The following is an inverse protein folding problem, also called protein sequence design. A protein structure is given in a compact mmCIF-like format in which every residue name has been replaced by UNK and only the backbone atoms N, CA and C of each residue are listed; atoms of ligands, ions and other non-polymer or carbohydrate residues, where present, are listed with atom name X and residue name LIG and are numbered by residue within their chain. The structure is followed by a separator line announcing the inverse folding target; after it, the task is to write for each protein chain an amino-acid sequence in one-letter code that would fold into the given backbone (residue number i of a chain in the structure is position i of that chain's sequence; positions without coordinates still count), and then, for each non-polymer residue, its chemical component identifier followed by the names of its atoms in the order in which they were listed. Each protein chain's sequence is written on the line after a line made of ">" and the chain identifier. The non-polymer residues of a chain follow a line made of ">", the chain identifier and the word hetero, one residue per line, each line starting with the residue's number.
data_IF_551166930940
#
_entry.id   IF_551166930940
#
_cell.length_a   1.000
_cell.length_b   1.000
_cell.length_c   1.000
_cell.angle_alpha   90.00
_cell.angle_beta   90.00
_cell.angle_gamma   90.00
#
_symmetry.space_group_name_H-M   'P 1'
#
loop_
_entity.id
_entity.type
_entity.pdbx_description
1 polymer ?
#
# COMPACT_ATOMS: atom_id res chain seq x y z
N UNK A 1 -26.77 -4.44 8.96
CA UNK A 1 -27.32 -3.22 9.53
C UNK A 1 -26.10 -2.35 8.06
N UNK A 2 -26.63 -2.46 7.29
CA UNK A 2 -26.56 -1.39 5.61
C UNK A 2 -26.53 0.01 6.37
N UNK A 3 -27.07 0.65 7.65
CA UNK A 3 -26.67 2.35 7.68
C UNK A 3 -25.26 1.92 8.60
N UNK A 4 -25.19 1.30 9.74
CA UNK A 4 -23.43 0.89 10.16
C UNK A 4 -22.82 1.11 9.13
N UNK A 5 -22.58 0.41 7.76
CA UNK A 5 -21.49 0.57 6.72
C UNK A 5 -21.68 2.20 6.00
N UNK A 6 -22.49 2.52 6.06
CA UNK A 6 -22.47 4.03 5.19
C UNK A 6 -21.81 4.66 6.54
N UNK A 7 -22.38 5.08 7.88
CA UNK A 7 -21.98 5.85 8.79
C UNK A 7 -20.90 5.69 9.00
N UNK A 8 -20.01 4.17 8.82
CA UNK A 8 -18.62 4.15 9.02
C UNK A 8 -17.49 4.71 7.82
N UNK A 9 -18.02 4.82 6.17
CA UNK A 9 -18.01 5.19 5.18
C UNK A 9 -18.92 6.88 5.39
N UNK A 10 -18.83 7.67 6.02
CA UNK A 10 -19.99 8.99 5.50
C UNK A 10 -19.19 9.90 4.63
N UNK A 11 -17.99 9.45 4.49
CA UNK A 11 -17.02 11.06 3.45
C UNK A 11 -17.48 10.17 1.94
N UNK A 12 -17.65 8.81 1.33
CA UNK A 12 -18.06 8.18 0.72
C UNK A 12 -19.77 8.67 -0.17
N UNK A 13 -20.56 8.82 1.30
CA UNK A 13 -21.72 9.15 0.97
C UNK A 13 -21.89 10.55 0.57
N UNK A 14 -20.74 11.24 1.34
CA UNK A 14 -20.90 12.53 1.02
C UNK A 14 -20.88 12.79 -0.35
N UNK A 15 -19.49 12.44 -0.86
CA UNK A 15 -18.90 12.04 -2.14
C UNK A 15 -19.73 11.87 -3.72
N UNK A 16 -21.06 10.65 -3.27
CA UNK A 16 -22.20 10.08 -3.76
C UNK A 16 -22.91 11.25 -4.16
N UNK A 17 -23.25 11.77 -3.05
CA UNK A 17 -24.41 12.88 -3.13
C UNK A 17 -24.06 14.07 -3.88
N UNK A 18 -22.66 14.02 -4.19
CA UNK A 18 -22.01 15.36 -4.54
C UNK A 18 -21.60 15.44 -6.24
N UNK A 19 -21.70 14.22 -6.21
CA UNK A 19 -21.33 13.40 -7.91
C UNK A 19 -22.69 13.16 -8.71
N UNK A 20 -23.66 12.61 -7.95
CA UNK A 20 -24.90 12.45 -8.32
C UNK A 20 -25.88 13.70 -9.08
N UNK A 21 -25.88 14.15 -9.83
CA UNK A 21 -26.98 15.68 -9.65
C UNK A 21 -28.57 15.51 -9.68
N UNK A 22 -29.07 14.16 -9.37
CA UNK A 22 -30.15 13.94 -9.11
C UNK A 22 -30.62 13.57 -7.67
N UNK A 23 -31.47 14.07 -6.75
CA UNK A 23 -31.93 13.71 -5.34
C UNK A 23 -32.78 12.75 -5.59
N UNK A 24 -32.33 11.26 -5.49
CA UNK A 24 -32.76 10.14 -5.53
C UNK A 24 -33.60 9.95 -4.82
N UNK A 25 -33.16 10.59 -3.45
CA UNK A 25 -34.21 10.11 -2.21
C UNK A 25 -33.69 9.02 -1.90
N UNK A 26 -32.72 8.38 -2.07
CA UNK A 26 -31.89 7.11 -1.48
C UNK A 26 -32.66 5.96 -2.11
N UNK A 27 -33.62 5.77 -3.71
CA UNK A 27 -33.55 4.77 -4.06
C UNK A 27 -32.60 3.82 -5.11
N UNK A 28 -31.68 5.14 -5.24
CA UNK A 28 -30.62 4.55 -6.03
C UNK A 28 -29.25 4.05 -4.93
N UNK A 29 -29.69 4.34 -3.63
CA UNK A 29 -28.52 3.80 -2.37
C UNK A 29 -27.58 2.40 -2.98
N UNK A 30 -28.46 1.36 -3.68
CA UNK A 30 -27.76 0.03 -3.92
C UNK A 30 -26.56 0.19 -5.19
N UNK A 31 -26.66 1.43 -5.37
CA UNK A 31 -25.57 1.69 -6.79
C UNK A 31 -24.16 2.22 -5.47
N UNK A 32 -24.29 2.83 -4.37
CA UNK A 32 -23.47 2.78 -3.93
C UNK A 32 -22.97 1.90 -2.56
N UNK A 33 -23.99 1.39 -2.82
CA UNK A 33 -23.54 -0.35 -1.63
C UNK A 33 -22.33 -1.22 -2.73
N UNK A 34 -22.44 -1.08 -4.04
CA UNK A 34 -21.23 -1.92 -5.05
C UNK A 34 -20.51 -1.39 -5.08
N UNK A 35 -20.28 0.31 -4.88
CA UNK A 35 -18.89 0.45 -4.60
C UNK A 35 -18.57 0.51 -3.59
N UNK A 36 -18.76 0.29 -2.35
CA UNK A 36 -18.59 0.29 -0.47
C UNK A 36 -17.97 -1.08 -0.72
N UNK A 37 -18.93 -2.35 -1.50
CA UNK A 37 -18.57 -3.38 -1.39
C UNK A 37 -17.31 -3.74 -2.12
N UNK A 38 -16.74 -3.29 -3.65
CA UNK A 38 -15.69 -3.11 -4.06
C UNK A 38 -14.40 -2.35 -3.14
N UNK A 39 -15.02 -1.15 -2.48
CA UNK A 39 -13.74 -0.96 -1.44
C UNK A 39 -13.71 -1.81 -0.31
N UNK A 40 -14.42 -2.23 0.36
CA UNK A 40 -14.59 -3.58 1.21
C UNK A 40 -13.63 -4.44 1.00
N UNK A 41 -13.79 -5.11 -0.39
CA UNK A 41 -12.92 -6.35 -1.17
C UNK A 41 -11.58 -5.69 -1.23
N UNK A 42 -11.47 -4.52 -1.79
CA UNK A 42 -9.56 -3.76 -1.69
C UNK A 42 -9.69 -3.79 -0.34
N UNK A 43 -10.38 -3.34 0.56
CA UNK A 43 -9.06 -3.36 1.79
C UNK A 43 -9.15 -4.89 2.51
N UNK A 44 -9.88 -5.94 2.30
CA UNK A 44 -9.93 -7.05 2.83
C UNK A 44 -8.39 -7.29 2.12
N UNK A 45 -8.36 -7.09 0.72
CA UNK A 45 -7.25 -7.60 0.17
C UNK A 45 -5.31 -7.31 0.67
N UNK A 46 -5.93 -5.88 0.79
CA UNK A 46 -4.87 -5.04 1.71
C UNK A 46 -4.05 -5.41 2.77
N UNK A 47 -5.20 -5.36 3.97
CA UNK A 47 -5.26 -6.90 4.77
C UNK A 47 -4.07 -7.94 4.75
N UNK A 48 -4.84 -8.45 3.88
CA UNK A 48 -4.12 -9.90 3.31
C UNK A 48 -2.68 -9.66 2.74
N UNK A 49 -2.11 -8.47 2.32
CA UNK A 49 -0.65 -8.19 1.86
C UNK A 49 0.16 -7.77 3.14
N UNK A 50 -0.89 -6.99 4.21
CA UNK A 50 -0.29 -6.11 5.52
C UNK A 50 1.26 -7.08 5.98
N UNK A 51 1.08 -8.50 6.24
CA UNK A 51 2.50 -9.18 6.33
C UNK A 51 3.28 -9.45 5.53
N UNK A 52 2.85 -8.95 4.19
CA UNK A 52 4.51 -9.30 3.10
C UNK A 52 4.76 -7.74 3.54
N UNK A 53 3.92 -6.77 3.51
CA UNK A 53 4.57 -5.02 3.88
C UNK A 53 5.44 -5.95 4.72
N UNK A 54 5.14 -5.94 6.20
CA UNK A 54 6.10 -5.59 7.01
C UNK A 54 7.09 -6.26 6.75
N UNK A 55 7.02 -7.69 6.33
CA UNK A 55 8.50 -8.58 6.00
C UNK A 55 8.94 -7.76 5.01
N UNK A 56 8.80 -6.94 4.35
CA UNK A 56 9.64 -6.06 3.30
C UNK A 56 10.26 -4.93 4.26
N UNK A 57 9.44 -4.10 5.07
CA UNK A 57 10.09 -3.54 5.90
C UNK A 57 10.96 -4.11 6.44
N UNK A 58 11.09 -5.14 6.96
CA UNK A 58 12.58 -5.74 7.49
C UNK A 58 13.54 -5.95 7.10
N UNK A 59 13.67 -6.54 5.86
CA UNK A 59 14.62 -7.01 4.88
C UNK A 59 14.85 -5.79 4.52
N UNK A 60 14.25 -4.47 4.22
CA UNK A 60 14.99 -3.19 3.76
C UNK A 60 15.80 -2.72 4.67
N UNK A 61 15.35 -2.89 5.59
CA UNK A 61 15.93 -2.35 7.21
C UNK A 61 17.57 -3.34 7.65
N UNK A 62 17.55 -4.93 7.02
CA UNK A 62 18.17 -5.57 7.13
C UNK A 62 20.07 -5.20 6.62
N UNK A 63 20.88 -5.93 6.34
CA UNK A 63 22.40 -5.53 6.60
C UNK A 63 22.19 -6.23 4.75
N UNK A 64 21.10 -7.03 3.99
CA UNK A 64 21.28 -7.05 2.48
C UNK A 64 19.90 -6.53 1.94
N UNK A 65 20.08 -5.34 1.18
CA UNK A 65 19.66 -4.84 0.53
C UNK A 65 18.36 -5.15 -0.40
N UNK A 66 19.33 -6.38 -1.12
CA UNK A 66 18.94 -6.56 -2.33
C UNK A 66 17.92 -8.32 -1.98
N UNK A 67 17.45 -8.02 -0.50
CA UNK A 67 16.40 -9.06 -0.01
C UNK A 67 15.69 -8.29 -0.33
N UNK A 68 15.27 -7.32 -0.11
CA UNK A 68 14.12 -6.57 -0.28
C UNK A 68 13.56 -6.03 -1.36
N UNK A 69 14.38 -6.25 -2.48
CA UNK A 69 14.28 -5.90 -3.70
C UNK A 69 13.73 -7.52 -4.42
N UNK A 70 14.36 -8.17 -4.00
CA UNK A 70 14.04 -9.46 -4.41
C UNK A 70 12.10 -10.05 -3.72
N UNK A 71 12.20 -9.51 -2.73
CA UNK A 71 11.00 -9.93 -2.09
C UNK A 71 9.76 -9.13 -2.85
N UNK A 72 10.40 -7.79 -3.27
CA UNK A 72 9.15 -7.26 -3.96
C UNK A 72 8.69 -7.88 -5.33
N UNK A 73 10.11 -8.25 -5.92
CA UNK A 73 9.70 -8.84 -7.23
C UNK A 73 8.54 -10.33 -7.28
N UNK A 74 8.92 -10.83 -6.05
CA UNK A 74 8.42 -12.01 -5.96
C UNK A 74 6.74 -11.94 -5.44
N UNK A 75 6.72 -11.08 -4.89
CA UNK A 75 5.38 -10.35 -3.85
C UNK A 75 4.28 -9.21 -4.86
N UNK A 76 5.22 -8.77 -5.86
CA UNK A 76 4.36 -7.52 -6.90
C UNK A 76 3.81 -8.19 -7.78
N UNK A 77 4.41 -9.38 -8.37
CA UNK A 77 3.21 -9.72 -9.41
C UNK A 77 2.01 -10.01 -9.11
N UNK A 78 1.94 -10.86 -7.77
CA UNK A 78 0.71 -10.92 -6.91
C UNK A 78 -0.24 -10.14 -6.87
N UNK A 79 0.62 -9.32 -5.95
CA UNK A 79 -0.10 -7.69 -5.95
C UNK A 79 -0.69 -7.04 -6.73
N UNK A 80 0.29 -6.85 -7.78
CA UNK A 80 -0.38 -5.69 -8.72
C UNK A 80 -1.62 -6.54 -9.69
N UNK A 81 -1.98 -8.12 -9.97
CA UNK A 81 -2.91 -8.79 -10.57
C UNK A 81 -4.08 -8.62 -9.75
N UNK A 82 -3.77 -8.33 -8.36
CA UNK A 82 -5.23 -8.04 -7.04
C UNK A 82 -5.68 -6.65 -7.60
N UNK A 83 -4.61 -5.47 -7.62
CA UNK A 83 -4.94 -4.53 -7.90
C UNK A 83 -5.83 -3.88 -9.04
N UNK A 84 -5.02 -4.32 -10.00
CA UNK A 84 -5.25 -4.30 -11.32
C UNK A 84 -7.08 -4.57 -11.42
N UNK A 85 -7.36 -5.97 -10.89
CA UNK A 85 -8.70 -6.70 -10.74
C UNK A 85 -9.78 -5.49 -10.34
N UNK A 86 -9.65 -4.72 -9.02
CA UNK A 86 -9.84 -4.07 -8.48
C UNK A 86 -10.26 -2.48 -9.21
N UNK A 87 -9.39 -2.11 -9.98
CA UNK A 87 -9.70 -0.72 -11.03
C UNK A 87 -10.55 -1.87 -12.09
N UNK A 88 -10.32 -2.32 -12.96
CA UNK A 88 -11.21 -3.00 -13.61
C UNK A 88 -12.35 -3.11 -13.14
N UNK A 89 -12.95 -3.69 -12.01
CA UNK A 89 -14.51 -3.63 -11.45
C UNK A 89 -14.49 -2.34 -11.24
N UNK A 90 -14.03 -1.35 -10.91
CA UNK A 90 -14.12 -0.09 -10.98
C UNK A 90 -14.93 0.28 -12.08
N UNK A 91 -14.06 0.71 -13.09
CA UNK A 91 -14.42 0.79 -14.46
C UNK A 91 -15.98 0.04 -14.47
N UNK A 92 -15.78 -0.86 -14.85
CA UNK A 92 -17.20 -1.41 -14.91
C UNK A 92 -18.49 -0.87 -14.18
N UNK A 93 -18.30 -0.32 -12.78
CA UNK A 93 -19.06 -0.17 -11.99
C UNK A 93 -19.69 1.26 -12.16
N UNK A 94 -18.46 2.19 -12.54
CA UNK A 94 -18.92 3.25 -12.95
C UNK A 94 -19.61 3.75 -14.40
N UNK A 95 -19.38 2.84 -15.45
CA UNK A 95 -19.92 2.32 -16.60
C UNK A 95 -21.28 2.22 -16.57
N UNK A 96 -21.67 1.09 -15.54
CA UNK A 96 -23.17 0.34 -15.78
C UNK A 96 -24.03 1.42 -14.71
N UNK A 97 -23.33 2.30 -13.75
CA UNK A 97 -24.14 3.24 -12.95
C UNK A 97 -24.01 4.80 -13.68
N UNK A 98 -23.04 5.11 -14.51
CA UNK A 98 -22.87 6.26 -14.87
C UNK A 98 -22.25 7.14 -14.16
N UNK A 99 -21.59 6.72 -13.12
CA UNK A 99 -20.92 7.53 -11.91
C UNK A 99 -19.54 7.62 -11.40
N UNK A 100 -18.93 8.63 -10.94
CA UNK A 100 -17.56 7.96 -10.38
C UNK A 100 -17.79 8.50 -9.33
N UNK A 101 -16.46 8.09 -8.50
CA UNK A 101 -16.39 8.28 -7.08
C UNK A 101 -14.31 8.90 -7.08
N UNK A 102 -14.39 9.66 -7.22
CA UNK A 102 -12.53 10.81 -7.20
C UNK A 102 -11.86 9.81 -5.99
N UNK A 103 -12.36 9.84 -5.20
CA UNK A 103 -11.29 9.28 -3.87
C UNK A 103 -11.67 8.02 -3.82
N UNK A 104 -12.52 7.16 -4.17
CA UNK A 104 -12.64 5.91 -4.48
C UNK A 104 -11.79 5.48 -5.00
N UNK A 105 -11.17 5.92 -6.58
CA UNK A 105 -10.63 5.98 -7.27
C UNK A 105 -8.96 5.84 -6.97
N UNK A 106 -9.21 7.27 -6.47
CA UNK A 106 -7.35 7.74 -5.78
C UNK A 106 -7.13 6.67 -4.99
N UNK A 107 -7.75 5.93 -4.23
CA UNK A 107 -7.44 4.81 -3.10
C UNK A 107 -7.01 3.32 -3.82
N UNK A 108 -8.16 3.04 -4.75
CA UNK A 108 -7.42 2.15 -5.49
C UNK A 108 -6.36 2.30 -6.45
N UNK A 109 -5.96 3.36 -6.68
CA UNK A 109 -4.52 3.72 -7.25
C UNK A 109 -3.76 3.79 -7.05
N UNK A 110 -3.76 3.30 -5.19
CA UNK A 110 -2.37 3.30 -4.49
C UNK A 110 -2.16 1.60 -4.67
N UNK A 111 -2.86 0.80 -5.55
CA UNK A 111 -2.18 -0.69 -5.87
C UNK A 111 -1.51 -1.33 -4.79
N UNK A 112 -1.89 -0.93 -3.77
CA UNK A 112 -1.31 -1.50 -2.01
C UNK A 112 0.31 -1.63 -2.41
N UNK A 113 0.92 -1.02 -3.13
CA UNK A 113 2.33 -0.82 -3.49
C UNK A 113 3.12 0.35 -2.73
N UNK A 114 2.12 1.02 -2.33
CA UNK A 114 2.51 2.46 -1.75
C UNK A 114 3.75 2.32 -0.33
N UNK A 115 3.30 1.46 0.81
CA UNK A 115 3.45 1.22 1.61
C UNK A 115 4.65 1.00 1.11
N UNK A 116 5.17 -0.08 0.77
CA UNK A 116 6.35 -0.91 0.11
C UNK A 116 7.03 0.26 -0.51
N UNK A 117 6.81 1.28 -1.14
CA UNK A 117 7.51 2.36 -1.62
C UNK A 117 8.77 3.46 -0.36
N UNK A 118 7.41 3.40 0.38
CA UNK A 118 7.81 4.30 2.06
C UNK A 118 8.72 3.71 2.52
N UNK A 119 9.03 2.23 2.57
CA UNK A 119 10.20 1.47 2.69
C UNK A 119 11.32 1.26 2.43
N UNK A 120 10.81 1.56 1.03
CA UNK A 120 12.46 1.61 0.61
C UNK A 120 12.92 3.26 0.93
N UNK A 121 11.97 4.09 0.60
CA UNK A 121 12.55 5.21 0.93
C UNK A 121 13.05 5.74 2.30
N UNK A 122 13.06 5.08 3.72
CA UNK A 122 13.21 4.88 4.89
C UNK A 122 14.18 3.82 4.17
N UNK A 123 14.83 2.84 4.02
CA UNK A 123 16.11 2.28 4.00
C UNK A 123 17.23 2.93 3.53
N UNK A 124 17.17 3.84 1.95
CA UNK A 124 17.54 4.95 1.46
C UNK A 124 18.03 6.05 2.62
N UNK A 125 17.53 6.65 3.65
CA UNK A 125 17.55 7.46 4.94
C UNK A 125 18.82 6.96 5.39
N UNK A 126 18.30 6.02 5.56
CA UNK A 126 19.58 5.23 6.62
C UNK A 126 21.57 5.01 6.11
N UNK A 127 20.92 4.49 4.50
CA UNK A 127 22.01 4.99 3.60
C UNK A 127 22.38 5.89 3.67
N UNK A 128 21.95 6.73 3.40
CA UNK A 128 22.39 8.71 2.84
C UNK A 128 22.66 8.69 4.15
N UNK A 129 22.30 8.55 5.66
CA UNK A 129 23.08 9.21 6.63
C UNK A 129 24.23 8.52 7.07
N UNK A 130 24.63 6.92 6.55
CA UNK A 130 25.55 6.70 6.82
C UNK A 130 26.80 7.73 6.09
N UNK A 131 26.74 7.51 4.56
CA UNK A 131 27.06 8.30 3.57
C UNK A 131 27.49 9.87 4.25
N UNK A 132 26.83 10.55 4.43
CA UNK A 132 27.13 11.57 5.04
C UNK A 132 27.98 11.87 6.55
N UNK A 133 27.71 10.70 7.65
CA UNK A 133 28.67 10.67 8.14
C UNK A 133 30.24 10.44 7.61
N UNK A 134 30.45 9.36 6.96
CA UNK A 134 31.33 8.72 6.45
C UNK A 134 32.09 9.96 5.45
N UNK A 135 31.45 10.99 5.30
CA UNK A 135 31.73 12.26 4.34
C UNK A 135 32.17 11.85 2.76
N UNK A 136 31.20 10.53 2.20
CA UNK A 136 31.33 10.18 1.11
C UNK A 136 30.26 10.90 0.16
N UNK A 137 30.81 12.24 -0.50
CA UNK A 137 29.81 12.65 -1.27
C UNK A 137 31.09 12.39 -2.86
N UNK A 138 29.61 12.11 -3.72
CA UNK A 138 28.65 12.27 -4.11
C UNK A 138 27.78 10.88 -3.30
N UNK A 139 26.62 10.88 -2.59
CA UNK A 139 26.04 9.73 -2.14
C UNK A 139 25.36 9.52 -3.11
N UNK A 140 24.96 8.01 -3.70
CA UNK A 140 24.23 7.49 -4.43
C UNK A 140 23.05 7.19 -3.78
N UNK A 141 23.25 7.08 -2.32
CA UNK A 141 22.06 6.71 -1.78
C UNK A 141 20.80 7.90 -1.90
N UNK A 142 21.59 8.86 -1.48
CA UNK A 142 20.97 10.68 -1.52
C UNK A 142 20.17 10.02 -3.02
N UNK A 143 20.83 10.38 -3.73
CA UNK A 143 20.37 10.43 -5.38
C UNK A 143 19.02 9.81 -5.77
N UNK A 144 19.17 8.53 -4.72
CA UNK A 144 18.27 7.25 -5.02
C UNK A 144 16.64 7.71 -4.10
N UNK A 145 17.51 8.05 -3.34
CA UNK A 145 15.59 8.58 -2.46
C UNK A 145 15.13 9.85 -3.11
N UNK A 146 15.76 10.51 -3.76
CA UNK A 146 15.28 11.66 -4.50
C UNK A 146 14.29 11.24 -5.41
N UNK A 147 15.16 10.46 -6.38
CA UNK A 147 14.43 9.86 -7.10
C UNK A 147 12.70 8.86 -6.90
N UNK A 148 12.93 8.55 -5.61
CA UNK A 148 11.72 7.66 -5.24
C UNK A 148 10.81 8.06 -4.60
N UNK A 149 11.44 9.38 -3.74
CA UNK A 149 10.56 10.55 -3.57
C UNK A 149 9.51 11.01 -4.41
N UNK A 150 10.02 11.58 -5.94
CA UNK A 150 9.63 12.17 -6.85
C UNK A 150 8.37 11.37 -7.92
N UNK A 151 8.82 10.22 -7.62
CA UNK A 151 7.84 8.88 -8.12
C UNK A 151 6.54 8.99 -7.00
N UNK A 152 7.23 8.66 -5.77
CA UNK A 152 5.72 8.44 -4.93
C UNK A 152 5.26 10.07 -5.01
N UNK A 153 5.36 11.04 -5.21
CA UNK A 153 4.44 12.17 -5.01
C UNK A 153 4.17 12.30 -6.34
N UNK A 154 4.32 12.19 -7.50
CA UNK A 154 4.09 11.89 -9.27
C UNK A 154 2.43 11.09 -9.04
N UNK A 155 2.49 10.09 -8.02
CA UNK A 155 1.39 8.69 -8.17
C UNK A 155 0.43 9.10 -6.50
N UNK A 156 0.75 10.14 -6.01
CA UNK A 156 0.56 10.57 -4.96
C UNK A 156 -0.87 11.66 -5.01
N UNK A 157 -2.05 11.59 -5.10
CA UNK A 157 -2.81 12.47 -4.43
C UNK A 157 -3.15 12.52 -3.12
N UNK A 158 -3.18 13.48 -2.47
CA UNK A 158 -3.11 14.36 -1.11
C UNK A 158 -4.24 15.21 -0.99
N UNK A 159 -5.22 15.52 -0.52
CA UNK A 159 -6.30 16.43 0.30
C UNK A 159 -5.27 17.78 0.73
N UNK A 160 -4.38 17.95 0.90
CA UNK A 160 -3.94 19.18 0.97
C UNK A 160 -3.69 19.27 2.06
N UNK A 161 -4.63 18.64 3.20
CA UNK A 161 -5.25 19.25 4.65
C UNK A 161 -4.19 19.01 5.80
N UNK A 162 -3.73 17.74 5.85
CA UNK A 162 -2.93 16.99 6.81
C UNK A 162 -1.47 16.67 6.22
N UNK A 163 -0.57 16.47 6.78
CA UNK A 163 0.79 15.70 6.46
C UNK A 163 0.42 14.40 6.75
N UNK A 164 0.81 14.56 5.25
CA UNK A 164 0.44 12.06 5.31
C UNK A 164 1.07 11.53 6.11
N UNK A 165 1.09 10.04 6.57
CA UNK A 165 1.46 9.94 7.24
C UNK A 165 2.87 8.87 6.56
N UNK A 166 2.72 8.68 5.68
CA UNK A 166 4.59 8.27 5.04
C UNK A 166 5.41 9.28 5.47
N UNK A 167 5.27 10.51 5.21
CA UNK A 167 5.92 11.51 5.52
C UNK A 167 6.63 11.93 6.59
N UNK A 168 5.41 11.54 7.97
CA UNK A 168 5.92 11.98 9.48
C UNK A 168 6.41 10.42 9.33
N UNK A 169 6.19 8.97 8.84
CA UNK A 169 7.25 8.02 8.47
C UNK A 169 8.57 8.32 8.86
N UNK A 170 9.14 8.76 7.69
CA UNK A 170 10.07 9.37 6.92
C UNK A 170 10.63 10.61 8.57
N UNK A 171 10.26 11.38 8.93
CA UNK A 171 10.32 12.37 10.14
C UNK A 171 11.17 11.75 10.97
N UNK A 172 10.26 10.49 11.39
CA UNK A 172 10.94 9.89 12.60
C UNK A 172 11.66 8.91 12.25
N UNK A 173 12.30 8.37 10.89
CA UNK A 173 13.31 7.85 10.53
C UNK A 173 14.48 8.92 11.01
N UNK A 174 14.77 10.09 10.45
CA UNK A 174 15.67 11.08 10.26
C UNK A 174 15.65 11.62 11.64
N UNK A 175 14.71 11.85 12.63
CA UNK A 175 14.96 11.96 13.91
C UNK A 175 15.42 10.74 14.87
N UNK A 176 15.44 9.40 14.05
CA UNK A 176 16.04 8.39 14.95
C UNK A 176 17.09 8.57 15.23
N UNK A 177 17.83 7.99 16.37
CA UNK A 177 19.35 8.19 17.16
C UNK A 177 19.54 6.94 16.50
N UNK A 178 20.57 6.55 16.18
CA UNK A 178 21.24 5.72 15.62
C UNK A 178 21.34 4.25 16.67
N UNK A 179 20.71 3.57 16.96
CA UNK A 179 20.50 2.56 17.75
C UNK A 179 21.66 1.20 17.09
N UNK A 180 23.03 0.82 18.01
CA UNK A 180 23.48 0.31 17.70
C UNK A 180 23.07 -0.87 17.06
N UNK A 181 22.82 -1.54 16.16
CA UNK A 181 22.31 -2.71 15.29
C UNK A 181 22.85 -4.04 15.91
N UNK A 182 21.89 -4.54 16.96
CA UNK A 182 21.74 -5.80 17.33
C UNK A 182 21.78 -6.83 16.41
N UNK A 183 23.41 -7.31 16.17
CA UNK A 183 23.65 -8.73 15.14
C UNK A 183 22.27 -9.69 15.06
N UNK A 184 21.08 -9.92 14.58
CA UNK A 184 20.66 -10.95 14.71
C UNK A 184 20.83 -11.91 13.95
N UNK A 185 21.08 -12.96 14.43
CA UNK A 185 21.48 -13.88 13.91
C UNK A 185 21.39 -14.84 12.32
N UNK A 186 21.54 -14.18 11.18
CA UNK A 186 21.26 -14.28 10.00
C UNK A 186 21.04 -15.73 9.81
N UNK A 187 20.25 -16.48 10.24
CA UNK A 187 19.74 -17.83 9.58
C UNK A 187 19.30 -17.30 8.05
N UNK A 188 19.96 -17.81 7.47
CA UNK A 188 20.04 -17.34 6.29
C UNK A 188 18.82 -17.87 5.13
N UNK A 189 17.83 -16.22 5.09
CA UNK A 189 16.81 -16.44 4.42
C UNK A 189 17.25 -15.99 2.86
N UNK A 190 17.39 -17.41 2.75
CA UNK A 190 17.85 -18.19 1.20
C UNK A 190 15.97 -17.73 0.00
N UNK A 191 16.21 -16.98 -1.02
CA UNK A 191 15.46 -17.10 -2.00
C UNK A 191 14.15 -17.92 -1.90
N UNK A 192 14.95 -19.61 -1.97
CA UNK A 192 14.28 -20.57 -1.95
C UNK A 192 13.16 -20.63 -0.17
N UNK A 193 13.80 -20.13 0.82
CA UNK A 193 12.99 -20.20 1.72
C UNK A 193 12.20 -18.95 2.05
N UNK A 194 11.96 -17.90 1.23
CA UNK A 194 10.97 -16.65 0.56
C UNK A 194 10.00 -16.97 0.05
N UNK A 195 10.53 -17.55 -0.88
CA UNK A 195 9.30 -18.33 -1.92
C UNK A 195 8.62 -19.50 -1.05
N UNK A 196 8.84 -20.19 -0.26
CA UNK A 196 8.30 -21.46 0.53
C UNK A 196 7.53 -20.58 1.68
N UNK A 197 8.17 -19.45 2.65
CA UNK A 197 7.16 -18.79 3.72
C UNK A 197 5.87 -18.40 2.95
N UNK A 198 6.23 -17.58 1.48
CA UNK A 198 4.65 -16.75 0.92
C UNK A 198 4.32 -17.61 0.25
N UNK A 199 4.47 -19.04 0.20
CA UNK A 199 3.65 -20.48 -0.30
C UNK A 199 2.72 -20.76 0.80
N UNK A 200 3.35 -20.79 2.07
CA UNK A 200 2.28 -20.99 2.99
C UNK A 200 1.52 -20.08 3.42
N UNK A 201 1.82 -18.97 3.56
CA UNK A 201 0.95 -17.88 3.35
C UNK A 201 -0.07 -17.49 2.43
N UNK A 202 0.47 -17.12 1.29
CA UNK A 202 -0.33 -17.58 0.43
C UNK A 202 -1.92 -18.73 0.07
N UNK A 203 -1.13 -19.83 0.61
CA UNK A 203 -2.08 -21.58 0.83
C UNK A 203 -2.95 -21.27 1.87
N UNK A 204 -2.22 -20.56 3.44
CA UNK A 204 -3.23 -20.25 4.12
C UNK A 204 -4.60 -19.47 3.75
N UNK A 205 -4.37 -17.74 3.34
CA UNK A 205 -5.05 -17.32 2.62
C UNK A 205 -6.03 -17.59 1.36
N UNK A 206 -5.68 -18.98 0.71
CA UNK A 206 -6.19 -19.39 -0.25
C UNK A 206 -7.21 -20.35 0.09
N UNK A 207 -6.53 -21.28 1.31
CA UNK A 207 -7.62 -22.64 1.77
C UNK A 207 -8.58 -21.55 2.58
N UNK A 208 -8.79 -20.20 2.84
CA UNK A 208 -9.95 -20.06 3.61
C UNK A 208 -10.90 -19.60 2.87
N UNK A 209 -10.30 -19.38 1.55
CA UNK A 209 -11.57 -18.78 0.50
C UNK A 209 -11.95 -19.89 0.06
N UNK A 210 -11.81 -21.25 -0.38
CA UNK A 210 -12.33 -22.39 -0.44
C UNK A 210 -13.34 -23.49 0.44
N UNK A 211 -13.10 -23.39 1.79
CA UNK A 211 -14.41 -23.41 2.90
C UNK A 211 -14.87 -22.80 3.05
N UNK A 212 -15.89 -21.61 2.41
CA UNK A 212 -16.93 -20.97 1.98
C UNK A 212 -17.53 -20.92 1.29
N UNK A 213 -18.08 -22.40 0.10
CA UNK A 213 -19.07 -22.60 -0.47
C UNK A 213 -20.13 -23.66 -0.51
#
# INVERSE_FOLDING_TARGET
>A
MIYQTIIDRYYRFIEYNTTTTQSDYGDKIHCLLDFLRLEAAYDRDAWNFAPSEIAHEVLAQGPRPWLATAWEEICGRGVRQHADGHLQRLAELESLWGMRLPGLTDRLAERFLRPLAVNRMRALVEAARADARAQRFPSMAFAQLQVEVDRYLDETHGSGIDVPPWLQKLEQEIDRRPSPSRPRAAAGLTPRAIAHQLATWQRSIMRRRRKRK
#
